data_IF_177292596005
#
_entry.id   IF_177292596005
#
_cell.length_a   1.000
_cell.length_b   1.000
_cell.length_c   1.000
_cell.angle_alpha   90.00
_cell.angle_beta   90.00
_cell.angle_gamma   90.00
#
_symmetry.space_group_name_H-M   'P 1'
#
loop_
_entity.id
_entity.type
_entity.pdbx_description
1 polymer ?
#
# COMPACT_ATOMS: atom_id res chain seq x y z
N UNK A 1 20.87 -8.86 2.40
CA UNK A 1 20.70 -7.25 1.75
C UNK A 1 20.88 -6.98 0.71
N UNK A 2 19.82 -6.36 -0.15
CA UNK A 2 19.83 -5.69 -1.75
C UNK A 2 20.59 -4.28 -1.11
N UNK A 3 21.14 -3.30 -1.91
CA UNK A 3 21.67 -2.13 -1.92
C UNK A 3 20.05 -1.02 -2.02
N UNK A 4 19.03 -1.72 -2.74
CA UNK A 4 18.01 -0.60 -2.52
C UNK A 4 17.16 -0.91 -1.38
N UNK A 5 17.09 -1.75 -0.64
CA UNK A 5 16.06 -2.21 0.29
C UNK A 5 17.27 -1.40 1.52
N UNK A 6 18.71 -1.12 1.63
CA UNK A 6 19.21 -0.41 2.18
C UNK A 6 18.88 0.72 2.24
N UNK A 7 18.76 1.59 1.52
CA UNK A 7 18.26 3.16 0.96
C UNK A 7 16.54 3.33 1.46
N UNK A 8 15.88 2.16 1.15
CA UNK A 8 14.57 1.58 1.81
C UNK A 8 14.38 2.26 3.36
N UNK A 9 15.49 1.30 3.89
CA UNK A 9 15.35 1.30 5.86
C UNK A 9 16.11 2.77 6.03
N UNK A 10 17.01 3.21 5.25
CA UNK A 10 17.79 4.13 4.96
C UNK A 10 16.69 5.68 5.40
N UNK A 11 15.52 5.45 5.20
CA UNK A 11 14.81 6.81 5.00
C UNK A 11 14.78 7.53 6.44
N UNK A 12 14.70 9.02 6.34
CA UNK A 12 14.72 9.74 7.82
C UNK A 12 15.97 10.10 8.27
N UNK A 13 17.48 9.29 7.68
CA UNK A 13 18.40 9.17 8.17
C UNK A 13 19.48 10.12 6.96
N UNK A 14 20.80 10.74 8.27
CA UNK A 14 21.21 11.96 7.07
C UNK A 14 22.09 10.82 6.30
N UNK A 15 22.08 11.47 5.27
CA UNK A 15 23.71 10.41 4.17
C UNK A 15 24.18 11.77 3.18
N UNK A 16 25.58 11.50 3.09
CA UNK A 16 26.08 12.30 1.91
C UNK A 16 26.09 11.78 0.67
N UNK A 17 25.64 11.90 -0.31
CA UNK A 17 25.50 11.93 -1.91
C UNK A 17 26.81 12.61 -2.74
N UNK A 18 27.96 11.94 -3.31
CA UNK A 18 28.53 12.57 -4.17
C UNK A 18 28.12 12.11 -5.76
N UNK A 19 28.15 12.92 -6.60
CA UNK A 19 27.46 12.55 -7.64
C UNK A 19 29.13 12.78 -8.56
N UNK A 20 28.79 12.23 -9.81
CA UNK A 20 29.51 11.79 -11.19
C UNK A 20 30.27 13.02 -11.65
N UNK A 21 29.68 14.51 -11.39
CA UNK A 21 30.49 15.63 -11.83
C UNK A 21 31.47 15.96 -10.84
N UNK A 22 31.37 15.52 -9.63
CA UNK A 22 32.06 15.90 -8.21
C UNK A 22 31.31 16.18 -7.23
N UNK A 23 30.05 16.89 -7.44
CA UNK A 23 29.48 17.61 -6.69
C UNK A 23 28.82 16.87 -5.24
N UNK A 24 29.24 17.27 -4.35
CA UNK A 24 28.98 16.68 -2.91
C UNK A 24 27.28 17.12 -2.13
N UNK A 25 26.59 16.40 -1.57
CA UNK A 25 25.27 16.79 -1.10
C UNK A 25 24.81 15.78 0.34
N UNK A 26 24.99 16.97 0.89
CA UNK A 26 24.55 16.32 2.97
C UNK A 26 23.39 16.56 3.01
N UNK A 27 22.38 15.64 3.63
CA UNK A 27 21.02 15.94 3.77
C UNK A 27 20.29 14.88 4.51
N UNK A 28 19.23 14.98 5.01
CA UNK A 28 17.85 13.67 5.18
C UNK A 28 17.26 13.12 4.41
N UNK A 29 17.45 11.82 4.01
CA UNK A 29 16.53 10.96 3.02
C UNK A 29 15.55 11.07 3.51
N UNK A 30 14.74 11.64 2.57
CA UNK A 30 12.70 11.41 2.54
C UNK A 30 12.43 10.20 1.66
N UNK A 31 12.63 10.03 0.55
CA UNK A 31 12.57 9.29 -0.34
C UNK A 31 13.33 8.98 -1.47
N UNK A 32 13.10 6.81 -1.80
CA UNK A 32 14.30 6.75 -2.93
C UNK A 32 13.38 6.13 -3.78
N UNK A 33 13.23 5.87 -4.95
CA UNK A 33 12.67 5.03 -6.21
C UNK A 33 13.38 3.41 -6.24
N UNK A 34 12.51 2.61 -7.59
CA UNK A 34 13.70 1.84 -8.08
C UNK A 34 14.89 2.18 -9.04
N UNK A 35 14.93 3.63 -9.73
CA UNK A 35 15.66 4.00 -10.53
C UNK A 35 17.18 4.71 -9.80
N UNK A 36 17.03 4.71 -8.08
CA UNK A 36 17.52 5.46 -7.72
C UNK A 36 17.45 7.29 -7.34
N UNK A 37 16.35 7.38 -8.19
CA UNK A 37 16.12 8.77 -7.89
C UNK A 37 15.99 9.05 -6.38
N UNK A 38 16.74 10.24 -5.64
CA UNK A 38 16.53 10.58 -4.34
C UNK A 38 15.71 11.78 -3.72
N UNK A 39 14.72 11.91 -3.21
CA UNK A 39 14.34 13.11 -2.65
C UNK A 39 15.55 13.46 -1.01
N UNK A 40 16.20 14.48 -0.91
CA UNK A 40 16.58 14.76 0.17
C UNK A 40 16.13 16.31 0.92
N UNK A 41 15.98 16.65 2.34
CA UNK A 41 15.45 17.53 3.03
C UNK A 41 16.80 18.17 3.77
N UNK A 42 16.95 19.63 4.32
CA UNK A 42 17.80 19.94 4.94
C UNK A 42 19.05 19.61 4.41
N UNK A 43 19.08 20.58 2.74
CA UNK A 43 20.16 19.64 2.28
C UNK A 43 21.55 21.17 2.22
N UNK A 44 22.57 20.24 2.32
CA UNK A 44 23.89 21.28 2.24
C UNK A 44 24.50 20.69 0.60
N UNK A 45 24.39 21.24 -0.18
CA UNK A 45 25.43 21.02 -1.37
C UNK A 45 26.88 21.79 -1.41
N UNK A 46 27.95 21.21 -1.49
CA UNK A 46 29.09 21.52 -1.37
C UNK A 46 29.86 21.32 -3.59
N UNK A 47 30.41 22.34 -3.79
CA UNK A 47 31.07 22.57 -4.87
C UNK A 47 32.07 21.31 -5.40
N UNK A 48 32.49 20.41 -6.09
CA UNK A 48 33.42 19.72 -6.52
C UNK A 48 34.89 20.17 -6.26
N UNK A 49 35.07 21.64 -6.08
CA UNK A 49 36.39 22.65 -5.83
C UNK A 49 36.43 22.86 -4.21
N UNK A 50 35.09 22.08 -3.78
CA UNK A 50 34.73 22.84 -1.90
C UNK A 50 34.75 24.41 -1.72
N UNK A 51 34.75 25.02 -2.93
CA UNK A 51 34.77 26.22 -2.20
C UNK A 51 33.47 26.82 -2.35
N UNK A 52 32.74 26.19 -2.58
CA UNK A 52 30.98 27.05 -2.48
C UNK A 52 30.04 25.92 -1.74
N UNK A 53 29.38 26.50 -1.42
CA UNK A 53 28.53 26.00 -0.28
C UNK A 53 26.64 26.73 -0.69
N UNK A 54 25.76 25.75 -0.51
CA UNK A 54 24.45 26.37 -0.86
C UNK A 54 23.89 25.53 -0.15
N UNK A 55 22.46 26.03 0.70
CA UNK A 55 22.00 25.59 1.49
C UNK A 55 20.25 25.28 0.98
N UNK A 56 20.00 24.05 0.85
CA UNK A 56 18.50 23.86 0.36
C UNK A 56 17.63 23.30 1.09
N UNK A 57 16.57 23.43 1.27
CA UNK A 57 15.40 22.94 1.79
C UNK A 57 14.98 21.59 1.71
N UNK A 58 14.91 21.09 -0.07
CA UNK A 58 14.70 20.49 -0.80
C UNK A 58 15.46 20.22 -1.60
N UNK A 59 15.57 19.11 -2.00
CA UNK A 59 16.81 18.91 -3.11
C UNK A 59 16.56 17.37 -3.97
N UNK A 60 15.96 17.08 -5.60
CA UNK A 60 15.84 15.87 -5.97
C UNK A 60 17.29 16.12 -6.74
N UNK A 61 17.38 14.32 -6.59
CA UNK A 61 19.10 14.24 -7.61
C UNK A 61 18.32 12.85 -8.59
N UNK A 62 18.84 12.85 -9.49
CA UNK A 62 17.96 11.86 -9.86
C UNK A 62 19.40 10.49 -10.23
N UNK A 63 18.85 9.44 -10.14
CA UNK A 63 19.98 8.22 -9.79
C UNK A 63 21.22 8.05 -10.51
N UNK A 64 20.54 8.39 -11.93
CA UNK A 64 21.85 8.39 -12.89
C UNK A 64 23.32 9.00 -12.71
N UNK A 65 22.69 10.31 -11.87
CA UNK A 65 23.90 11.24 -11.90
C UNK A 65 24.62 10.79 -10.63
N UNK A 66 24.38 10.02 -9.76
CA UNK A 66 24.92 9.66 -8.61
C UNK A 66 26.19 8.59 -8.76
N UNK A 67 27.05 8.40 -7.92
CA UNK A 67 28.53 8.15 -8.28
C UNK A 67 28.57 7.06 -7.03
N UNK A 68 28.03 7.78 -5.53
CA UNK A 68 28.33 6.51 -4.16
C UNK A 68 27.33 7.48 -3.41
N UNK A 69 27.26 7.02 -2.10
CA UNK A 69 26.32 7.32 -1.12
C UNK A 69 27.26 6.48 -0.20
N UNK A 70 27.36 8.11 1.12
CA UNK A 70 28.24 7.36 2.45
C UNK A 70 26.32 7.27 3.45
N UNK A 71 26.07 6.15 4.13
CA UNK A 71 25.02 5.83 4.45
C UNK A 71 25.75 5.40 6.29
N UNK A 72 24.86 5.74 7.52
CA UNK A 72 25.44 5.78 8.74
C UNK A 72 25.26 4.11 8.73
N UNK A 73 25.94 3.94 9.70
CA UNK A 73 26.29 2.43 10.09
C UNK A 73 24.87 1.90 11.14
N UNK A 74 24.83 2.67 11.85
CA UNK A 74 22.93 2.96 12.12
C UNK A 74 22.37 2.13 11.28
N UNK A 75 22.14 2.71 10.13
CA UNK A 75 21.09 2.22 9.21
C UNK A 75 21.52 0.82 8.85
N UNK A 76 22.52 0.30 8.92
CA UNK A 76 22.66 -1.54 8.56
C UNK A 76 21.98 -2.01 9.44
N UNK A 77 21.96 -1.78 10.55
CA UNK A 77 21.51 -3.27 11.65
C UNK A 77 20.64 -2.50 11.57
N UNK A 78 19.90 -1.79 11.47
CA UNK A 78 17.61 -1.33 11.43
C UNK A 78 17.58 -2.09 9.80
N UNK A 79 18.71 -1.97 9.11
CA UNK A 79 17.88 -3.12 7.99
C UNK A 79 18.20 -3.86 7.79
N UNK A 80 19.15 -5.17 8.32
CA UNK A 80 19.14 -6.38 8.89
C UNK A 80 17.99 -6.66 9.46
N UNK A 81 17.37 -5.92 10.50
CA UNK A 81 16.77 -6.91 11.27
C UNK A 81 14.81 -7.08 10.34
N UNK A 82 14.62 -5.32 9.51
CA UNK A 82 13.76 -5.32 8.69
C UNK A 82 13.85 -6.69 7.64
N UNK A 83 14.64 -7.06 7.25
CA UNK A 83 14.96 -8.59 6.25
C UNK A 83 14.37 -8.97 7.09
N UNK A 84 14.77 -9.51 8.41
CA UNK A 84 14.61 -10.57 9.32
C UNK A 84 13.16 -10.82 9.36
N UNK A 85 12.52 -9.80 9.75
CA UNK A 85 11.18 -9.63 9.97
C UNK A 85 10.26 -9.88 8.79
N UNK A 86 10.79 -9.87 7.54
CA UNK A 86 9.90 -10.27 6.40
C UNK A 86 10.40 -11.54 6.10
N UNK A 87 10.86 -12.25 6.29
CA UNK A 87 11.64 -13.19 6.01
C UNK A 87 10.57 -14.31 7.24
N UNK A 88 10.34 -14.03 8.27
CA UNK A 88 9.73 -14.35 9.63
C UNK A 88 7.69 -14.32 8.60
N UNK A 89 7.55 -13.41 8.20
CA UNK A 89 6.25 -12.96 7.63
C UNK A 89 5.94 -14.12 6.66
N UNK A 90 6.85 -14.15 6.01
CA UNK A 90 6.74 -15.22 4.71
C UNK A 90 6.95 -17.01 4.72
N UNK A 91 7.29 -17.43 6.14
CA UNK A 91 7.74 -18.23 6.34
C UNK A 91 6.28 -19.13 7.04
N UNK A 92 5.26 -17.95 7.59
CA UNK A 92 4.13 -18.54 8.35
C UNK A 92 2.94 -18.41 7.72
N UNK A 93 2.63 -17.64 5.99
CA UNK A 93 1.97 -17.83 5.47
C UNK A 93 2.18 -19.76 4.58
N UNK A 94 2.79 -20.15 4.54
CA UNK A 94 3.25 -21.64 3.76
C UNK A 94 2.65 -23.19 4.76
N UNK A 95 2.66 -22.77 6.34
CA UNK A 95 2.31 -24.06 7.09
C UNK A 95 1.13 -23.99 8.05
N UNK A 96 0.12 -23.62 7.18
CA UNK A 96 -1.03 -23.67 8.31
C UNK A 96 -1.80 -24.51 7.39
N UNK A 97 -2.10 -24.73 5.91
CA UNK A 97 -3.04 -25.37 5.33
C UNK A 97 -2.28 -26.98 5.29
N UNK A 98 -2.32 -27.44 6.69
CA UNK A 98 -3.07 -29.05 6.71
C UNK A 98 -4.58 -29.31 6.94
N UNK A 99 -4.74 -29.24 5.67
CA UNK A 99 -6.44 -29.56 5.50
C UNK A 99 -6.85 -30.84 6.51
N UNK A 100 -6.77 -30.56 8.03
CA UNK A 100 -7.60 -31.43 8.87
C UNK A 100 -9.16 -31.17 8.43
N UNK A 101 -10.06 -32.05 7.69
CA UNK A 101 -11.06 -32.83 7.46
C UNK A 101 -11.91 -33.07 8.86
N UNK A 102 -12.23 -31.53 9.25
CA UNK A 102 -12.89 -31.36 10.18
C UNK A 102 -14.53 -31.50 9.38
N UNK A 103 -14.80 -32.73 9.40
CA UNK A 103 -16.09 -33.58 9.03
C UNK A 103 -17.28 -33.19 10.04
N UNK A 104 -18.10 -32.12 10.12
CA UNK A 104 -18.78 -32.00 10.62
C UNK A 104 -20.31 -32.90 11.44
N UNK A 105 -19.40 -34.13 12.25
CA UNK A 105 -20.27 -35.01 13.33
C UNK A 105 -21.63 -34.12 14.03
N UNK A 106 -22.66 -33.36 13.36
CA UNK A 106 -23.61 -33.05 14.40
C UNK A 106 -24.48 -33.89 14.58
N UNK A 107 -24.41 -35.13 15.12
CA UNK A 107 -25.18 -36.42 15.39
C UNK A 107 -26.82 -35.00 16.86
N UNK A 108 -27.75 -34.79 16.16
CA UNK A 108 -28.74 -34.18 16.89
C UNK A 108 -29.98 -34.47 16.10
N UNK A 109 -31.05 -35.56 16.60
CA UNK A 109 -32.41 -35.89 16.32
C UNK A 109 -32.73 -37.02 15.39
N UNK A 110 -33.24 -38.05 16.18
CA UNK A 110 -34.43 -38.26 16.21
C UNK A 110 -35.64 -38.78 15.55
N UNK A 111 -35.55 -39.95 15.17
CA UNK A 111 -36.70 -40.63 14.03
C UNK A 111 -37.87 -40.01 14.48
N UNK A 112 -38.70 -39.96 13.26
CA UNK A 112 -39.94 -40.16 13.46
C UNK A 112 -40.78 -39.65 11.78
N UNK A 113 -41.25 -40.21 11.25
CA UNK A 113 -42.54 -40.21 10.61
C UNK A 113 -42.12 -39.35 8.94
N UNK A 114 -42.79 -39.55 7.70
CA UNK A 114 -43.65 -40.40 7.51
C UNK A 114 -44.95 -39.45 6.36
N UNK A 115 -45.22 -40.28 4.97
CA UNK A 115 -46.26 -39.71 4.27
C UNK A 115 -45.39 -39.00 3.07
N UNK A 116 -45.70 -39.63 1.74
CA UNK A 116 -46.94 -39.63 0.89
C UNK A 116 -47.23 -38.09 0.43
N UNK A 117 -47.34 -37.73 -1.14
CA UNK A 117 -47.98 -37.51 -1.62
C UNK A 117 -47.58 -36.27 -2.74
N UNK A 118 -47.17 -36.65 -4.04
CA UNK A 118 -48.09 -36.49 -5.03
C UNK A 118 -48.93 -35.14 -5.54
N UNK A 119 -48.77 -35.35 -7.10
CA UNK A 119 -49.48 -34.67 -7.61
C UNK A 119 -49.68 -33.06 -7.85
N UNK A 120 -49.91 -31.59 -8.61
CA UNK A 120 -50.15 -31.91 -9.99
C UNK A 120 -50.85 -30.65 -10.10
N UNK A 121 -50.69 -29.91 -11.09
CA UNK A 121 -51.18 -28.53 -11.33
C UNK A 121 -50.70 -27.68 -12.71
N UNK A 122 -51.04 -28.11 -13.71
CA UNK A 122 -50.83 -27.36 -14.72
C UNK A 122 -52.10 -26.49 -15.28
N UNK A 123 -51.54 -25.00 -15.20
CA UNK A 123 -52.54 -24.19 -15.82
C UNK A 123 -51.58 -22.67 -16.40
N UNK A 124 -51.34 -22.54 -17.50
CA UNK A 124 -51.91 -22.00 -18.92
C UNK A 124 -52.44 -20.78 -18.28
N UNK A 125 -52.01 -19.81 -18.62
CA UNK A 125 -52.39 -18.50 -19.35
C UNK A 125 -51.83 -17.58 -20.15
N UNK A 126 -51.93 -17.30 -21.20
CA UNK A 126 -51.76 -16.38 -21.83
C UNK A 126 -51.98 -14.84 -21.52
N UNK A 127 -50.94 -13.91 -22.20
CA UNK A 127 -51.66 -12.23 -21.87
C UNK A 127 -50.61 -11.22 -21.88
N UNK A 128 -50.50 -10.88 -23.21
CA UNK A 128 -49.49 -9.74 -23.17
C UNK A 128 -50.16 -8.30 -23.12
N UNK A 129 -49.45 -7.44 -21.93
CA UNK A 129 -49.95 -5.90 -22.27
C UNK A 129 -48.67 -5.30 -22.26
N UNK A 130 -47.92 -4.60 -23.21
CA UNK A 130 -47.44 -3.35 -22.98
C UNK A 130 -47.36 -2.54 -21.90
N UNK A 131 -46.34 -1.74 -21.57
CA UNK A 131 -46.66 -0.21 -21.20
C UNK A 131 -46.43 0.53 -19.85
N UNK A 132 -45.80 1.85 -20.40
CA UNK A 132 -45.65 2.95 -19.58
C UNK A 132 -45.43 3.48 -18.19
N UNK A 133 -44.61 4.05 -17.51
CA UNK A 133 -44.61 5.33 -17.31
C UNK A 133 -45.27 6.30 -15.87
N UNK A 134 -43.99 6.20 -15.30
CA UNK A 134 -43.81 7.05 -14.55
C UNK A 134 -44.87 7.56 -13.19
N UNK A 135 -44.52 8.57 -12.48
CA UNK A 135 -45.39 9.14 -10.91
C UNK A 135 -44.16 8.60 -9.80
N UNK A 136 -43.58 9.50 -9.27
CA UNK A 136 -43.71 10.71 -8.37
C UNK A 136 -43.91 9.74 -6.77
N UNK A 137 -43.29 10.02 -5.91
CA UNK A 137 -43.55 11.08 -4.94
C UNK A 137 -42.34 11.99 -4.56
N UNK A 138 -42.42 12.56 -4.40
CA UNK A 138 -42.34 13.77 -3.13
C UNK A 138 -40.43 13.65 -1.77
N UNK A 139 -39.87 15.25 -2.54
CA UNK A 139 -40.60 16.52 -2.25
C UNK A 139 -40.76 16.62 -0.25
N UNK A 140 -39.22 17.62 0.19
CA UNK A 140 -39.51 18.19 0.70
C UNK A 140 -38.02 19.12 0.89
N UNK A 141 -37.45 20.42 0.55
CA UNK A 141 -36.47 21.32 0.56
C UNK A 141 -36.13 22.06 1.92
N UNK A 142 -35.73 22.63 1.83
CA UNK A 142 -34.94 24.03 3.18
C UNK A 142 -33.87 23.63 3.45
N UNK A 143 -32.60 24.07 3.45
CA UNK A 143 -32.48 25.63 3.66
C UNK A 143 -31.54 26.11 3.69
N UNK A 144 -30.74 27.06 2.54
CA UNK A 144 -29.69 27.71 2.49
C UNK A 144 -29.60 28.72 3.47
N UNK A 145 -28.46 28.79 3.84
CA UNK A 145 -28.08 30.54 4.16
C UNK A 145 -26.28 30.50 4.46
N UNK A 146 -25.29 30.98 3.89
CA UNK A 146 -24.76 32.29 3.78
C UNK A 146 -23.60 32.68 4.63
N UNK A 147 -22.15 32.34 4.14
CA UNK A 147 -21.15 33.88 4.21
C UNK A 147 -21.81 34.51 5.09
N UNK A 148 -20.52 35.57 5.47
CA UNK A 148 -19.84 36.54 6.41
C UNK A 148 -19.50 36.40 7.65
N UNK A 149 -18.03 35.80 8.18
CA UNK A 149 -17.51 37.03 8.55
C UNK A 149 -16.13 37.09 8.72
#
# INVERSE_FOLDING_TARGET
>A
MLPLSLLSAAKGNPMLIELKNGDTYNGRLVSSDSWMNINLQDVICTSREGDRFWELKECYIRGSAIKYLRIPDEVLDAAQEDEAHKEKRKGFGQRGRVNFGRGGGRGRGAGRGGGRGRDGGRGRGRGDVRGRSGGENRGRGRGINSKES
#
